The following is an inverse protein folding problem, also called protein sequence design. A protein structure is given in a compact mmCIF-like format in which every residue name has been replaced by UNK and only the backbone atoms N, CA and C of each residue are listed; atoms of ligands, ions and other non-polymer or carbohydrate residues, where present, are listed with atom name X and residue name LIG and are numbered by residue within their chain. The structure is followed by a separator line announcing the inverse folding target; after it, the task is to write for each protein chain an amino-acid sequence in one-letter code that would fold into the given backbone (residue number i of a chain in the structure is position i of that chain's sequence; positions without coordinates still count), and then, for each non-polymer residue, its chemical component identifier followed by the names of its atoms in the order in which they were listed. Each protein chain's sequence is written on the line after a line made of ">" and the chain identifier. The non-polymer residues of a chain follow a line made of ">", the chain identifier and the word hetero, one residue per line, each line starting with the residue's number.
data_IF_971315522999
#
_entry.id   IF_971315522999
#
_cell.length_a   1.000
_cell.length_b   1.000
_cell.length_c   1.000
_cell.angle_alpha   90.00
_cell.angle_beta   90.00
_cell.angle_gamma   90.00
#
_symmetry.space_group_name_H-M   'P 1'
#
loop_
_entity.id
_entity.type
_entity.pdbx_description
1 polymer ?
#
# COMPACT_ATOMS: atom_id res chain seq x y z
N UNK A 1 -21.77 1.91 0.56
CA UNK A 1 -21.88 3.27 1.17
C UNK A 1 -21.06 3.76 0.50
N UNK A 2 -21.23 5.04 0.45
CA UNK A 2 -20.39 6.56 -0.18
C UNK A 2 -20.28 7.10 0.96
N UNK A 3 -18.83 7.54 1.39
CA UNK A 3 -18.39 8.70 1.68
C UNK A 3 -17.32 10.00 1.39
N UNK A 4 -17.37 11.27 2.23
CA UNK A 4 -16.47 12.21 1.71
C UNK A 4 -16.28 12.60 3.29
N UNK A 5 -14.85 13.00 3.88
CA UNK A 5 -14.30 13.37 4.69
C UNK A 5 -13.54 14.34 4.28
N UNK A 6 -13.26 15.79 5.05
CA UNK A 6 -12.71 16.56 4.53
C UNK A 6 -12.36 17.28 6.14
N UNK A 7 -11.11 17.43 6.20
CA UNK A 7 -9.98 18.11 7.71
C UNK A 7 -9.52 19.36 7.29
N UNK A 8 -9.63 20.23 7.79
CA UNK A 8 -9.13 21.62 7.75
C UNK A 8 -8.00 21.65 9.09
N UNK A 9 -7.02 22.13 8.49
CA UNK A 9 -6.04 21.93 9.45
C UNK A 9 -5.11 23.51 9.57
N UNK A 10 -5.70 24.01 10.25
CA UNK A 10 -5.25 25.59 10.78
C UNK A 10 -4.01 25.82 10.83
N UNK A 11 -3.14 24.60 11.66
CA UNK A 11 -1.63 24.55 11.85
C UNK A 11 -1.21 23.11 11.79
N UNK A 12 -0.19 22.63 11.39
CA UNK A 12 0.51 21.82 11.15
C UNK A 12 -0.04 20.53 12.59
N UNK A 13 -0.04 19.60 11.52
CA UNK A 13 -0.42 18.32 12.80
C UNK A 13 1.06 18.30 13.53
N UNK A 14 0.34 17.56 14.71
CA UNK A 14 1.24 17.12 15.71
C UNK A 14 2.86 16.08 14.93
N UNK A 15 3.90 15.97 15.62
CA UNK A 15 5.36 15.73 14.75
C UNK A 15 4.98 13.73 15.16
N UNK A 16 4.98 12.88 14.49
CA UNK A 16 4.89 11.42 14.70
C UNK A 16 6.03 11.12 15.16
N UNK A 17 6.23 9.97 15.97
CA UNK A 17 7.22 8.71 16.39
C UNK A 17 7.29 7.98 15.20
N UNK A 18 8.65 7.83 14.42
CA UNK A 18 9.61 7.33 13.55
C UNK A 18 10.42 6.83 14.07
N UNK A 19 10.62 5.06 13.34
CA UNK A 19 11.59 4.09 13.81
C UNK A 19 12.36 4.41 12.36
N UNK A 20 13.69 5.30 12.89
CA UNK A 20 14.53 5.21 11.39
C UNK A 20 15.54 3.94 11.41
N UNK A 21 15.53 3.50 10.01
CA UNK A 21 16.67 2.15 10.18
C UNK A 21 16.20 1.11 10.29
N UNK A 22 16.69 0.24 10.67
CA UNK A 22 16.74 -0.89 11.28
C UNK A 22 16.47 -0.88 12.97
N UNK A 23 16.89 0.06 13.40
CA UNK A 23 16.63 0.45 15.06
C UNK A 23 15.58 0.33 15.56
N UNK A 24 14.92 -0.38 16.95
CA UNK A 24 14.24 -0.21 17.46
C UNK A 24 13.41 0.45 18.56
N UNK A 25 14.80 1.54 17.69
CA UNK A 25 14.18 2.76 19.04
C UNK A 25 13.40 4.19 18.39
N UNK A 26 12.65 4.07 19.17
CA UNK A 26 11.36 5.18 18.62
C UNK A 26 12.34 6.57 18.58
N UNK A 27 12.24 7.57 18.00
CA UNK A 27 12.58 8.77 17.71
C UNK A 27 11.60 9.82 17.09
N UNK A 28 11.43 10.92 17.48
CA UNK A 28 10.65 12.32 17.43
C UNK A 28 10.96 12.41 16.03
N UNK A 29 9.96 12.79 15.22
CA UNK A 29 10.35 13.11 13.70
C UNK A 29 10.84 15.12 14.28
N UNK A 30 11.75 14.87 13.17
CA UNK A 30 11.94 16.41 13.14
C UNK A 30 11.13 17.21 13.16
N UNK A 31 9.79 17.52 12.50
CA UNK A 31 8.77 17.99 12.92
C UNK A 31 7.42 17.41 11.68
N UNK A 32 6.46 18.21 11.16
CA UNK A 32 5.67 17.43 10.56
C UNK A 32 5.07 18.79 9.52
N UNK A 33 4.80 18.29 8.82
CA UNK A 33 3.92 19.16 7.17
C UNK A 33 3.63 19.97 6.88
N UNK A 34 3.65 21.10 6.36
CA UNK A 34 3.35 22.34 6.40
C UNK A 34 1.30 22.18 6.78
N UNK A 35 0.85 23.13 7.65
CA UNK A 35 -0.53 22.92 7.64
C UNK A 35 -1.70 23.10 6.36
N UNK A 36 -2.30 22.27 5.54
CA UNK A 36 -2.52 21.65 4.37
C UNK A 36 -4.28 20.82 4.63
N UNK A 37 -5.42 21.84 4.37
CA UNK A 37 -6.77 21.18 3.98
C UNK A 37 -6.66 19.74 3.54
N UNK A 38 -7.26 18.15 3.82
CA UNK A 38 -7.27 17.68 3.59
C UNK A 38 -8.71 16.69 3.29
N UNK A 39 -8.65 15.98 2.03
CA UNK A 39 -10.12 15.18 2.04
C UNK A 39 -9.62 14.37 1.28
N UNK A 40 -10.95 13.40 1.42
CA UNK A 40 -10.75 11.81 1.05
C UNK A 40 -12.15 11.84 0.75
N UNK A 41 -12.91 11.50 -0.82
CA UNK A 41 -13.69 10.46 -1.16
C UNK A 41 -13.58 9.35 -0.93
N UNK A 42 -14.15 8.21 -0.19
CA UNK A 42 -14.69 6.64 -0.24
C UNK A 42 -15.42 6.09 -0.87
N UNK A 43 -15.41 4.92 -1.55
CA UNK A 43 -16.80 3.95 -2.00
C UNK A 43 -16.65 2.88 -1.49
N UNK A 44 -17.53 2.10 -1.31
CA UNK A 44 -17.66 0.44 -0.84
C UNK A 44 -19.04 -0.06 -1.60
N UNK A 45 -18.95 -1.14 -2.51
CA UNK A 45 -19.54 -1.71 -3.18
C UNK A 45 -20.03 -2.70 -2.11
N UNK A 46 -21.01 -3.94 -1.79
CA UNK A 46 -20.74 -5.26 -1.93
C UNK A 46 -22.02 -5.84 -2.66
N UNK A 47 -21.73 -6.69 -2.97
CA UNK A 47 -22.99 -7.51 -3.84
C UNK A 47 -23.09 -9.22 -3.94
N UNK A 48 -24.29 -9.50 -3.05
CA UNK A 48 -24.29 -11.15 -3.52
C UNK A 48 -25.00 -11.51 -4.10
N UNK A 49 -24.61 -11.86 -5.19
CA UNK A 49 -25.57 -12.25 -6.37
C UNK A 49 -25.72 -13.72 -6.17
N UNK A 50 -25.45 -14.38 -5.98
CA UNK A 50 -26.01 -15.99 -5.59
C UNK A 50 -25.50 -16.27 -3.84
N UNK A 51 -26.27 -17.51 -3.40
CA UNK A 51 -25.65 -17.90 -2.00
C UNK A 51 -23.91 -17.92 -2.01
N UNK A 52 -23.47 -18.64 -3.27
CA UNK A 52 -21.98 -18.93 -3.04
C UNK A 52 -21.04 -17.37 -4.08
N UNK A 53 -21.90 -16.64 -4.72
CA UNK A 53 -20.37 -15.46 -4.86
C UNK A 53 -21.25 -14.43 -4.48
N UNK A 54 -20.06 -13.68 -4.01
CA UNK A 54 -20.32 -13.19 -3.24
C UNK A 54 -18.94 -11.33 -3.68
N UNK A 55 -19.13 -10.67 -4.19
CA UNK A 55 -18.42 -9.15 -4.57
C UNK A 55 -18.07 -8.47 -3.54
N UNK A 56 -16.93 -7.43 -3.31
CA UNK A 56 -16.76 -6.44 -2.72
C UNK A 56 -15.74 -5.60 -3.06
N UNK A 57 -15.71 -4.31 -3.33
CA UNK A 57 -15.52 -3.61 -4.40
C UNK A 57 -15.17 -2.05 -3.01
N UNK A 58 -13.91 -1.72 -3.22
CA UNK A 58 -13.62 -0.45 -2.45
C UNK A 58 -12.97 0.29 -3.42
N UNK A 59 -12.94 1.61 -2.91
CA UNK A 59 -12.58 2.54 -3.72
C UNK A 59 -12.13 4.36 -3.34
N UNK A 60 -10.89 4.53 -3.18
CA UNK A 60 -10.45 5.83 -2.26
C UNK A 60 -10.10 6.83 -3.75
N UNK A 61 -10.11 8.19 -3.14
CA UNK A 61 -9.57 8.83 -3.75
C UNK A 61 -9.48 10.21 -3.28
N UNK A 62 -8.12 10.93 -3.00
CA UNK A 62 -8.13 11.91 -2.16
C UNK A 62 -6.52 12.69 -2.29
N UNK A 63 -6.04 13.47 -1.35
CA UNK A 63 -4.63 14.25 -1.03
C UNK A 63 -4.93 13.56 0.56
N UNK A 64 -3.21 13.28 0.60
CA UNK A 64 -2.71 13.02 1.70
C UNK A 64 -1.02 13.42 2.20
N UNK A 65 -1.11 13.76 3.30
CA UNK A 65 0.25 14.25 3.54
C UNK A 65 1.10 13.02 4.46
N UNK A 66 2.50 12.79 4.29
CA UNK A 66 2.96 11.87 5.85
C UNK A 66 2.96 11.99 6.74
N UNK A 67 3.69 11.31 8.12
CA UNK A 67 3.81 11.36 9.52
C UNK A 67 4.79 12.18 9.62
N UNK A 68 5.80 12.03 8.88
CA UNK A 68 7.15 12.49 9.30
C UNK A 68 7.14 14.20 8.70
N UNK A 69 8.35 15.01 8.35
CA UNK A 69 8.45 15.97 8.25
C UNK A 69 8.25 16.89 6.81
N UNK A 70 8.56 15.53 5.83
CA UNK A 70 8.20 16.16 4.60
C UNK A 70 7.09 16.71 4.02
N UNK A 71 7.50 17.75 3.73
CA UNK A 71 6.53 19.00 2.71
C UNK A 71 5.47 18.17 1.60
N UNK A 72 6.11 17.45 1.04
CA UNK A 72 5.38 16.66 0.05
C UNK A 72 4.24 15.97 0.43
N UNK A 73 2.90 17.06 -0.09
CA UNK A 73 1.67 16.24 -0.40
C UNK A 73 1.41 16.01 -1.86
N UNK A 74 0.68 14.20 -1.58
CA UNK A 74 0.69 13.29 -2.40
C UNK A 74 -0.83 13.32 -2.65
N UNK A 75 -0.81 12.97 -4.03
CA UNK A 75 -2.64 12.85 -4.75
C UNK A 75 -2.88 11.33 -4.83
N UNK A 76 -3.65 10.72 -4.15
CA UNK A 76 -3.48 9.40 -3.70
C UNK A 76 -4.91 8.94 -4.81
N UNK A 77 -5.11 7.72 -4.75
CA UNK A 77 -6.19 7.11 -6.03
C UNK A 77 -5.93 5.24 -5.32
N UNK A 78 -6.89 4.84 -4.98
CA UNK A 78 -7.03 3.13 -4.91
C UNK A 78 -7.97 2.28 -5.17
N UNK A 79 -8.44 1.39 -4.99
CA UNK A 79 -9.41 0.83 -4.99
C UNK A 79 -8.79 -0.87 -5.08
N UNK A 80 -9.72 -1.51 -4.24
CA UNK A 80 -9.76 -2.96 -4.26
C UNK A 80 -10.72 -3.60 -4.47
N UNK A 81 -10.51 -4.42 -5.14
CA UNK A 81 -11.45 -6.16 -5.62
C UNK A 81 -11.46 -7.28 -5.21
N UNK A 82 -12.10 -7.99 -3.91
CA UNK A 82 -12.58 -8.87 -3.63
C UNK A 82 -13.79 -9.55 -4.30
N UNK A 83 -13.31 -11.00 -5.03
CA UNK A 83 -14.47 -11.70 -4.82
C UNK A 83 -14.44 -13.33 -4.12
N UNK A 84 -15.90 -13.99 -4.31
CA UNK A 84 -15.27 -15.07 -3.24
C UNK A 84 -16.58 -15.95 -4.21
N UNK A 85 -16.04 -17.25 -4.27
CA UNK A 85 -16.63 -17.81 -5.72
C UNK A 85 -16.67 -19.59 -4.88
N UNK A 86 -18.26 -20.01 -4.18
CA UNK A 86 -17.66 -21.55 -3.48
C UNK A 86 -16.33 -21.47 -2.52
N UNK A 87 -14.87 -22.08 -3.11
CA UNK A 87 -14.00 -22.26 -1.97
C UNK A 87 -12.67 -21.42 -2.84
N UNK A 88 -13.06 -20.87 -3.68
CA UNK A 88 -11.78 -19.71 -4.46
C UNK A 88 -12.24 -18.33 -4.01
N UNK A 89 -11.12 -17.82 -3.44
CA UNK A 89 -11.42 -16.24 -3.19
C UNK A 89 -10.28 -15.56 -4.03
N UNK A 90 -10.23 -14.24 -5.19
CA UNK A 90 -9.65 -13.43 -5.76
C UNK A 90 -9.53 -11.80 -5.17
N UNK A 91 -8.01 -11.55 -4.39
CA UNK A 91 -8.27 -10.36 -4.24
C UNK A 91 -7.58 -9.81 -5.07
N UNK A 92 -7.35 -8.35 -5.56
CA UNK A 92 -6.61 -7.30 -5.99
C UNK A 92 -6.95 -6.31 -5.56
N UNK A 93 -5.72 -5.52 -5.98
CA UNK A 93 -5.74 -3.90 -6.10
C UNK A 93 -5.13 -3.31 -6.87
N UNK A 94 -5.29 -2.02 -7.02
CA UNK A 94 -4.71 -0.71 -8.24
C UNK A 94 -4.85 -0.07 -6.58
N UNK A 95 -3.60 0.84 -6.73
CA UNK A 95 -3.27 2.11 -6.04
C UNK A 95 -2.20 2.90 -6.97
N UNK A 96 -2.39 4.19 -6.80
CA UNK A 96 -1.77 4.93 -8.16
C UNK A 96 -1.38 6.35 -6.54
N UNK A 97 -0.46 6.71 -7.18
CA UNK A 97 0.72 7.89 -6.29
C UNK A 97 0.37 7.59 -4.72
N UNK A 98 0.39 6.23 -4.40
CA UNK A 98 0.70 6.14 -2.91
C UNK A 98 1.52 5.41 -2.31
N UNK A 99 1.17 5.34 -0.85
CA UNK A 99 2.21 5.12 0.36
C UNK A 99 2.45 3.54 -0.09
N UNK A 100 3.62 2.84 0.13
CA UNK A 100 3.69 1.62 -0.16
C UNK A 100 3.35 1.00 1.37
N UNK A 101 3.21 -0.60 1.14
CA UNK A 101 1.80 -1.19 2.34
C UNK A 101 2.69 -1.69 4.12
N UNK A 102 3.68 -0.74 4.17
CA UNK A 102 4.14 -0.71 5.84
C UNK A 102 3.82 0.97 6.01
N UNK A 103 3.90 1.27 7.32
CA UNK A 103 4.04 2.64 7.92
C UNK A 103 5.51 3.31 7.53
N UNK A 104 5.93 2.76 7.85
CA UNK A 104 7.23 3.47 7.17
C UNK A 104 6.75 4.53 6.35
N UNK A 105 6.66 4.08 4.98
CA UNK A 105 6.54 4.52 3.33
C UNK A 105 5.23 5.72 3.75
N UNK A 106 4.56 5.47 4.49
CA UNK A 106 3.82 6.87 5.01
C UNK A 106 4.27 7.75 5.87
N UNK A 107 5.75 7.42 7.00
CA UNK A 107 5.83 7.80 7.63
C UNK A 107 7.39 8.82 6.87
N UNK A 108 7.82 8.39 6.27
CA UNK A 108 9.07 8.63 5.10
C UNK A 108 8.69 9.07 3.82
N UNK A 109 7.65 9.32 3.87
CA UNK A 109 6.67 10.09 2.63
C UNK A 109 7.21 9.22 1.41
N UNK A 110 7.74 7.53 1.54
CA UNK A 110 7.66 6.96 -0.11
C UNK A 110 6.49 6.39 -0.79
N UNK A 111 6.83 6.69 -1.68
CA UNK A 111 5.18 6.10 -2.85
C UNK A 111 5.70 5.42 -3.55
N UNK A 112 4.87 4.99 -4.62
CA UNK A 112 5.06 4.24 -6.13
C UNK A 112 4.03 5.10 -6.82
N UNK A 113 4.52 5.50 -7.92
CA UNK A 113 3.51 5.69 -8.79
C UNK A 113 2.24 4.88 -9.38
N UNK A 114 2.77 3.34 -9.39
CA UNK A 114 1.36 2.68 -10.01
C UNK A 114 1.93 1.23 -8.64
N UNK A 115 0.89 0.23 -7.92
CA UNK A 115 0.96 -0.74 -7.57
C UNK A 115 -0.15 -1.79 -7.92
N UNK A 116 0.46 -2.47 -8.36
CA UNK A 116 -0.99 -3.51 -8.48
C UNK A 116 -0.50 -4.75 -8.03
N UNK A 117 -1.67 -5.37 -7.75
CA UNK A 117 -1.72 -6.84 -6.74
C UNK A 117 -2.87 -7.82 -7.48
N UNK A 118 -2.60 -9.30 -7.22
CA UNK A 118 -3.20 -9.99 -7.63
C UNK A 118 -2.92 -11.03 -6.67
N UNK A 119 -4.10 -11.71 -5.87
CA UNK A 119 -3.99 -12.86 -5.34
C UNK A 119 -5.15 -13.93 -5.77
N UNK A 120 -4.86 -15.09 -5.93
CA UNK A 120 -5.84 -16.14 -5.79
C UNK A 120 -5.35 -17.56 -5.17
N UNK A 121 -6.79 -17.30 -3.74
CA UNK A 121 -6.50 -18.51 -2.95
C UNK A 121 -7.60 -19.34 -3.21
N UNK A 122 -7.25 -20.46 -2.57
CA UNK A 122 -8.08 -21.78 -2.27
C UNK A 122 -8.83 -22.21 -0.85
N UNK A 123 -10.01 -22.53 0.04
CA UNK A 123 -10.08 -22.68 1.14
C UNK A 123 -10.54 -24.18 1.15
N UNK A 124 -9.63 -24.65 2.53
CA UNK A 124 -10.35 -26.40 2.70
C UNK A 124 -11.83 -26.60 3.01
N UNK A 125 -12.00 -25.21 3.90
CA UNK A 125 -13.70 -25.15 4.00
C UNK A 125 -14.15 -24.54 3.31
N UNK A 126 -15.60 -24.25 3.05
CA UNK A 126 -16.68 -23.30 2.43
C UNK A 126 -16.12 -21.97 3.32
N UNK A 127 -15.31 -21.10 2.46
CA UNK A 127 -15.65 -19.48 2.91
C UNK A 127 -16.74 -18.77 2.99
N UNK A 128 -17.10 -18.93 4.65
CA UNK A 128 -17.99 -17.91 4.90
C UNK A 128 -18.11 -16.37 4.60
N UNK A 129 -19.09 -15.88 4.80
CA UNK A 129 -18.89 -14.30 4.77
C UNK A 129 -18.22 -14.33 5.84
N UNK A 130 -18.33 -14.93 6.94
CA UNK A 130 -17.66 -14.60 8.02
C UNK A 130 -16.18 -15.22 8.22
N UNK A 131 -15.12 -14.56 8.33
CA UNK A 131 -13.70 -14.69 7.71
C UNK A 131 -13.35 -15.43 9.03
N UNK A 132 -14.14 -16.61 8.99
CA UNK A 132 -14.03 -17.60 9.86
C UNK A 132 -12.64 -18.11 9.95
N UNK A 133 -11.17 -18.36 10.28
CA UNK A 133 -9.87 -18.81 10.19
C UNK A 133 -10.37 -20.32 9.82
N UNK A 134 -9.72 -20.55 8.35
CA UNK A 134 -10.17 -21.60 7.52
C UNK A 134 -8.45 -22.01 6.82
N UNK A 135 -8.26 -22.68 6.76
CA UNK A 135 -6.65 -23.37 6.08
C UNK A 135 -7.18 -22.87 4.62
N UNK A 136 -6.12 -22.14 4.45
CA UNK A 136 -6.14 -22.01 2.78
C UNK A 136 -4.45 -21.86 2.13
N UNK A 137 -4.57 -22.05 0.85
CA UNK A 137 -3.33 -22.15 0.08
C UNK A 137 -3.21 -20.93 -1.00
N UNK A 138 -3.07 -19.99 -1.26
CA UNK A 138 -2.86 -19.09 -1.75
C UNK A 138 -1.49 -18.85 -2.80
N UNK A 139 -1.61 -17.61 -4.31
CA UNK A 139 -0.29 -17.26 -4.62
C UNK A 139 -0.91 -15.61 -4.69
N UNK A 140 -0.19 -15.04 -4.44
CA UNK A 140 0.23 -13.53 -4.82
C UNK A 140 0.75 -12.86 -5.75
N UNK A 141 0.40 -12.11 -6.20
CA UNK A 141 1.29 -11.57 -7.42
C UNK A 141 1.33 -10.06 -7.35
N UNK A 142 2.37 -9.69 -6.80
CA UNK A 142 2.49 -7.90 -6.60
C UNK A 142 3.60 -7.30 -7.78
N UNK A 143 2.88 -5.97 -8.53
CA UNK A 143 3.70 -5.33 -9.21
C UNK A 143 3.90 -3.78 -8.96
N UNK A 144 5.09 -2.96 -8.69
CA UNK A 144 5.37 -1.74 -8.87
C UNK A 144 6.36 -1.36 -9.66
N UNK A 145 5.83 0.31 -10.05
CA UNK A 145 6.78 0.91 -11.07
C UNK A 145 7.34 1.74 -9.93
N UNK A 146 8.51 2.23 -10.21
CA UNK A 146 8.91 3.38 -9.11
C UNK A 146 9.78 4.66 -9.98
N UNK A 147 9.90 5.33 -9.25
CA UNK A 147 10.42 6.35 -9.15
C UNK A 147 10.96 7.51 -8.32
N UNK A 148 12.24 8.49 -8.58
CA UNK A 148 12.41 8.90 -7.40
C UNK A 148 12.01 9.09 -5.77
N UNK A 149 10.79 8.43 -5.86
CA UNK A 149 10.35 8.64 -4.39
C UNK A 149 10.07 7.43 -3.85
N UNK A 150 10.48 6.21 -4.58
CA UNK A 150 9.84 4.80 -4.10
C UNK A 150 11.34 4.02 -3.57
N UNK A 151 11.51 3.23 -2.44
CA UNK A 151 12.44 2.81 -1.59
C UNK A 151 13.49 2.15 -1.88
N UNK A 152 13.28 1.60 -3.71
CA UNK A 152 14.30 0.94 -4.19
C UNK A 152 14.57 1.52 -5.63
N UNK A 153 14.63 3.12 -5.66
CA UNK A 153 14.68 3.41 -6.44
C UNK A 153 16.49 4.18 -6.62
N UNK A 154 17.05 3.56 -7.10
CA UNK A 154 18.52 3.63 -6.82
C UNK A 154 19.33 3.71 -8.50
N UNK A 155 19.25 4.49 -9.40
CA UNK A 155 19.74 4.84 -10.62
C UNK A 155 21.01 5.22 -10.01
N UNK A 156 21.85 5.87 -8.96
CA UNK A 156 22.55 6.57 -8.78
C UNK A 156 23.72 5.79 -7.86
N UNK A 157 23.26 4.33 -7.42
CA UNK A 157 23.75 3.88 -5.99
C UNK A 157 25.31 2.89 -6.37
N UNK A 158 26.48 3.83 -6.17
CA UNK A 158 27.44 3.31 -6.21
C UNK A 158 28.28 3.03 -5.02
N UNK A 159 28.92 1.52 -5.11
CA UNK A 159 29.63 1.16 -3.81
C UNK A 159 30.42 1.93 -3.01
N UNK A 160 30.57 1.89 -1.55
CA UNK A 160 31.11 3.52 -1.14
C UNK A 160 32.64 3.78 -0.87
N UNK A 161 33.51 2.73 -2.39
CA UNK A 161 34.88 2.75 -2.41
C UNK A 161 34.49 2.85 -4.53
N UNK A 162 33.74 3.04 -5.14
CA UNK A 162 33.79 2.82 -6.39
C UNK A 162 34.25 4.32 -7.17
N UNK A 163 35.29 3.61 -7.19
CA UNK A 163 36.36 4.70 -8.33
C UNK A 163 35.65 5.23 -9.52
N UNK A 164 34.78 4.26 -10.39
CA UNK A 164 33.97 4.71 -11.08
C UNK A 164 32.94 5.95 -10.89
N UNK A 165 33.32 7.16 -12.13
CA UNK A 165 32.27 7.95 -11.78
C UNK A 165 31.10 7.86 -11.50
N UNK A 166 30.11 8.79 -10.91
CA UNK A 166 28.76 8.66 -10.03
C UNK A 166 28.35 8.75 -11.69
N UNK A 167 27.51 7.90 -12.48
CA UNK A 167 26.47 7.85 -13.57
C UNK A 167 25.52 8.90 -13.53
N UNK A 168 24.77 9.70 -14.39
CA UNK A 168 24.19 10.75 -13.83
C UNK A 168 23.24 9.78 -14.59
N UNK A 169 21.74 9.77 -13.35
CA UNK A 169 20.43 8.89 -13.67
C UNK A 169 19.94 9.34 -15.09
N UNK A 170 20.10 10.25 -15.69
CA UNK A 170 19.33 11.42 -16.60
C UNK A 170 19.43 10.18 -17.99
N UNK A 171 18.48 9.77 -18.42
CA UNK A 171 18.34 8.73 -19.92
C UNK A 171 18.23 7.57 -19.02
N UNK A 172 18.38 6.99 -17.76
CA UNK A 172 17.72 5.76 -17.43
C UNK A 172 16.53 5.76 -16.96
N UNK A 173 15.36 4.22 -17.41
CA UNK A 173 14.06 4.34 -17.16
C UNK A 173 14.10 4.36 -15.75
N UNK A 174 12.51 4.56 -15.35
CA UNK A 174 12.47 4.05 -14.14
C UNK A 174 12.20 2.44 -14.12
N UNK A 175 12.58 1.94 -12.70
CA UNK A 175 13.22 0.80 -12.34
C UNK A 175 10.90 -0.24 -12.32
N UNK A 176 11.38 -1.19 -12.08
CA UNK A 176 10.04 -2.09 -11.17
C UNK A 176 10.48 -2.86 -10.53
N UNK A 177 8.97 -3.14 -9.59
CA UNK A 177 9.38 -4.01 -8.82
C UNK A 177 8.03 -5.31 -8.68
N UNK A 178 8.83 -6.29 -8.78
CA UNK A 178 7.97 -8.10 -8.64
C UNK A 178 8.13 -8.93 -7.27
N UNK A 179 7.02 -8.80 -6.97
CA UNK A 179 7.06 -9.73 -5.80
C UNK A 179 5.73 -10.94 -6.01
N UNK A 180 6.17 -12.26 -5.69
CA UNK A 180 5.95 -13.38 -5.97
C UNK A 180 5.90 -14.42 -4.69
N UNK A 181 4.50 -14.54 -4.11
CA UNK A 181 4.57 -15.24 -2.76
C UNK A 181 3.35 -16.34 -3.06
N UNK A 182 3.79 -17.51 -2.69
CA UNK A 182 3.48 -18.36 -2.23
C UNK A 182 2.56 -18.78 -0.42
N UNK A 183 1.36 -18.89 -0.14
CA UNK A 183 1.30 -18.99 1.38
C UNK A 183 0.59 -20.08 1.75
N UNK A 184 0.50 -20.72 2.63
CA UNK A 184 -0.73 -21.80 3.69
C UNK A 184 -0.80 -21.30 4.72
N UNK A 185 -1.61 -21.01 4.99
CA UNK A 185 -1.92 -20.45 6.26
C UNK A 185 -2.80 -21.79 6.96
N UNK A 186 -2.53 -22.48 7.84
CA UNK A 186 -3.31 -23.84 8.64
C UNK A 186 -4.01 -23.16 9.76
N UNK A 187 -5.20 -23.39 9.67
CA UNK A 187 -5.82 -23.38 11.28
C UNK A 187 -6.31 -24.28 11.43
N UNK A 188 -5.66 -24.56 13.04
CA UNK A 188 -5.49 -25.61 13.75
C UNK A 188 -6.77 -25.82 15.38
N UNK A 189 -7.72 -24.75 15.14
CA UNK A 189 -8.77 -24.70 15.66
C UNK A 189 -9.77 -25.66 15.14
N UNK A 190 -10.60 -26.81 16.58
CA UNK A 190 -11.74 -27.58 15.68
C UNK A 190 -12.72 -26.99 15.31
#
# INVERSE_FOLDING_TARGET
>A
SLGFVYRHLPTSQDAAVIFPGNSRIPTAAAGAPPALDLWEVNGRFVSKLSPELGIIVNAYGGNGQANGPDPRTIQRYGGDFRMIYKKLKIQSHVRVNDWGPFDYHRDFNLTFPLQLMADISTSISKPDWFLLPSTQLGMMFTWRSLDQYSPRYLPLQAEEFAEQPIISPVGFPNGNEWEFRTYLNINLGK
#
